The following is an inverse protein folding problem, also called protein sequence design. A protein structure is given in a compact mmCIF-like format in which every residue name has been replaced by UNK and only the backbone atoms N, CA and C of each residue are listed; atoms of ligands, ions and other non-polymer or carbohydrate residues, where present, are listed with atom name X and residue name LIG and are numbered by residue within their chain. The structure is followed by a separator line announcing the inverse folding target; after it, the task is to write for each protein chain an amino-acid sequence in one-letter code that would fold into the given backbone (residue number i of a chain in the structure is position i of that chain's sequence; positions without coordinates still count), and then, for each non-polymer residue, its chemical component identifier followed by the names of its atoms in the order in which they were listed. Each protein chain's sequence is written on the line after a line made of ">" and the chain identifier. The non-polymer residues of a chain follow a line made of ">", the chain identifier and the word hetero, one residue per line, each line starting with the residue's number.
data_IF_482790973056
#
_entry.id   IF_482790973056
#
_cell.length_a   1.000
_cell.length_b   1.000
_cell.length_c   1.000
_cell.angle_alpha   90.00
_cell.angle_beta   90.00
_cell.angle_gamma   90.00
#
_symmetry.space_group_name_H-M   'P 1'
#
loop_
_entity.id
_entity.type
_entity.pdbx_description
1 polymer ?
#
# COMPACT_ATOMS: atom_id res chain seq x y z
N UNK A 1 5.11 -26.61 -4.03
CA UNK A 1 5.82 -25.29 -4.02
C UNK A 1 6.30 -24.99 -2.80
N UNK A 2 7.41 -24.36 -3.09
CA UNK A 2 8.26 -23.62 -1.83
C UNK A 2 7.75 -21.84 -2.05
N UNK A 3 7.20 -21.30 -0.93
CA UNK A 3 7.07 -20.18 -0.80
C UNK A 3 7.40 -19.32 0.03
N UNK A 4 7.96 -18.37 0.02
CA UNK A 4 8.50 -17.30 0.67
C UNK A 4 7.56 -16.09 1.16
N UNK A 5 7.54 -15.74 2.39
CA UNK A 5 6.96 -14.55 2.81
C UNK A 5 8.31 -14.12 3.13
N UNK A 6 8.21 -12.60 2.62
CA UNK A 6 9.55 -11.83 3.23
C UNK A 6 8.22 -11.17 3.93
N UNK A 7 8.93 -11.11 4.98
CA UNK A 7 8.22 -10.21 6.35
C UNK A 7 9.45 -10.16 7.47
N UNK A 8 9.20 -9.36 8.28
CA UNK A 8 10.24 -9.43 9.80
C UNK A 8 9.70 -10.03 10.50
N UNK A 9 8.59 -11.18 10.74
CA UNK A 9 8.40 -12.31 11.77
C UNK A 9 6.95 -12.11 11.31
N UNK A 10 6.41 -13.71 12.39
CA UNK A 10 5.14 -13.98 12.42
C UNK A 10 4.25 -13.27 13.67
N UNK A 11 4.76 -11.97 13.81
CA UNK A 11 3.70 -11.07 14.77
C UNK A 11 2.71 -10.70 14.13
N UNK A 12 3.48 -10.30 12.42
CA UNK A 12 2.24 -9.22 12.21
C UNK A 12 0.89 -10.93 11.40
N UNK A 13 -0.45 -10.70 11.63
CA UNK A 13 -1.32 -11.16 11.80
C UNK A 13 -1.24 -11.36 10.04
N UNK A 14 -0.95 -10.71 9.18
CA UNK A 14 -1.58 -11.15 7.76
C UNK A 14 0.17 -11.84 7.25
N UNK A 15 0.85 -11.97 7.71
CA UNK A 15 1.88 -12.53 7.72
C UNK A 15 1.85 -14.28 8.15
N UNK A 16 1.48 -14.15 9.14
CA UNK A 16 1.23 -15.65 10.13
C UNK A 16 -0.35 -15.88 8.92
N UNK A 17 -1.10 -15.65 8.65
CA UNK A 17 -2.29 -15.95 7.74
C UNK A 17 -1.66 -16.53 6.19
N UNK A 18 -1.06 -15.82 5.58
CA UNK A 18 -0.15 -16.56 4.19
C UNK A 18 0.20 -17.41 4.33
N UNK A 19 1.19 -17.76 5.69
CA UNK A 19 1.88 -18.66 6.01
C UNK A 19 0.67 -19.96 6.10
N UNK A 20 -0.61 -19.63 6.83
CA UNK A 20 -1.10 -20.61 7.19
C UNK A 20 -2.47 -21.09 6.31
N UNK A 21 -2.69 -20.24 5.15
CA UNK A 21 -2.79 -20.47 4.14
C UNK A 21 -2.57 -20.94 2.87
N UNK A 22 -0.93 -21.52 2.78
CA UNK A 22 -0.11 -22.18 1.67
C UNK A 22 0.09 -23.31 2.39
N UNK A 23 0.07 -23.51 3.36
CA UNK A 23 0.26 -24.46 4.40
C UNK A 23 -0.87 -25.99 4.26
N UNK A 24 -2.19 -24.86 4.68
CA UNK A 24 -3.43 -25.71 4.50
C UNK A 24 -3.77 -26.17 2.74
N UNK A 25 -2.87 -25.46 1.73
CA UNK A 25 -3.46 -25.54 0.57
C UNK A 25 -1.86 -26.79 -0.33
N UNK A 26 -1.48 -27.43 0.88
CA UNK A 26 -0.43 -28.17 0.92
C UNK A 26 0.99 -27.82 0.57
N UNK A 27 1.42 -26.44 0.48
CA UNK A 27 2.39 -25.93 -0.39
C UNK A 27 3.64 -26.11 1.27
N UNK A 28 4.73 -25.96 1.12
CA UNK A 28 5.76 -25.32 1.99
C UNK A 28 5.48 -23.87 2.08
N UNK A 29 5.59 -23.43 3.22
CA UNK A 29 6.12 -22.19 3.13
C UNK A 29 6.78 -21.31 4.36
N UNK A 30 7.90 -20.68 4.28
CA UNK A 30 8.15 -19.72 5.39
C UNK A 30 8.38 -18.07 5.33
N UNK A 31 8.82 -17.76 6.65
CA UNK A 31 8.82 -16.56 6.76
C UNK A 31 10.57 -16.30 6.61
N UNK A 32 10.81 -15.42 5.64
CA UNK A 32 12.08 -14.90 5.57
C UNK A 32 12.27 -13.08 5.93
N UNK A 33 13.34 -13.15 7.14
CA UNK A 33 13.35 -11.55 6.91
C UNK A 33 14.47 -11.04 5.90
N UNK A 34 13.91 -10.33 5.67
CA UNK A 34 14.67 -9.39 4.79
C UNK A 34 15.88 -9.33 4.71
N UNK A 35 16.83 -8.99 5.92
CA UNK A 35 17.54 -8.38 7.22
C UNK A 35 18.52 -9.56 7.05
N UNK A 36 17.91 -11.21 7.12
CA UNK A 36 18.68 -12.13 6.67
C UNK A 36 19.42 -12.69 5.42
N UNK A 37 18.94 -11.65 4.63
CA UNK A 37 19.46 -11.44 3.20
C UNK A 37 21.17 -10.95 2.62
N UNK A 38 21.88 -11.47 2.02
CA UNK A 38 23.06 -10.14 1.57
C UNK A 38 23.26 -10.79 0.23
N UNK A 39 23.64 -9.48 -0.42
CA UNK A 39 23.73 -9.74 -2.20
C UNK A 39 25.23 -9.21 -2.43
N UNK A 40 25.32 -9.98 -3.46
CA UNK A 40 27.03 -9.74 -3.59
C UNK A 40 27.38 -9.73 -4.71
N UNK A 41 27.96 -8.52 -5.53
CA UNK A 41 28.37 -8.08 -6.47
C UNK A 41 29.79 -8.62 -6.81
N UNK A 42 30.34 -9.27 -7.65
CA UNK A 42 31.22 -9.35 -8.21
C UNK A 42 31.19 -9.81 -9.84
N UNK A 43 32.51 -8.61 -10.29
CA UNK A 43 32.11 -8.55 -11.85
C UNK A 43 30.89 -8.74 -12.40
N UNK A 44 30.22 -9.92 -13.58
CA UNK A 44 29.22 -9.68 -14.13
C UNK A 44 28.34 -10.89 -13.27
N UNK A 45 28.44 -10.69 -12.10
CA UNK A 45 27.97 -12.50 -11.13
C UNK A 45 27.09 -11.66 -10.28
N UNK A 46 26.24 -12.05 -9.67
CA UNK A 46 25.58 -11.51 -8.42
C UNK A 46 25.17 -12.87 -7.79
N UNK A 47 25.21 -12.69 -6.45
CA UNK A 47 24.57 -13.89 -5.60
C UNK A 47 24.43 -13.74 -4.37
N UNK A 48 23.01 -14.07 -4.25
CA UNK A 48 22.01 -13.94 -2.69
C UNK A 48 22.21 -15.01 -1.81
N UNK A 49 22.96 -14.70 -0.66
CA UNK A 49 22.67 -15.75 0.73
C UNK A 49 21.80 -15.16 1.22
N UNK A 50 21.06 -16.40 2.32
CA UNK A 50 20.02 -15.74 3.65
C UNK A 50 21.15 -16.95 4.94
N UNK A 51 21.39 -15.70 5.57
CA UNK A 51 21.97 -16.54 7.17
C UNK A 51 23.29 -17.15 6.71
N UNK A 52 23.72 -16.75 6.02
CA UNK A 52 25.41 -16.92 5.74
C UNK A 52 25.31 -18.41 4.17
N UNK A 53 24.57 -18.88 4.00
CA UNK A 53 24.04 -19.66 3.12
C UNK A 53 23.38 -19.14 1.78
N UNK A 54 23.80 -19.66 1.10
CA UNK A 54 23.56 -19.85 -0.54
C UNK A 54 21.76 -19.97 -0.20
N UNK A 55 21.00 -18.50 -1.20
CA UNK A 55 19.77 -18.97 -0.50
C UNK A 55 19.32 -20.11 -1.51
N UNK A 56 18.19 -20.37 -0.95
CA UNK A 56 17.24 -21.73 -1.33
C UNK A 56 16.16 -20.85 -2.69
N UNK A 57 16.04 -21.73 -3.52
CA UNK A 57 14.83 -21.43 -4.44
C UNK A 57 13.75 -21.74 -4.27
N UNK A 58 12.99 -20.67 -4.29
CA UNK A 58 11.80 -20.65 -4.16
C UNK A 58 10.87 -20.68 -5.34
N UNK A 59 9.87 -21.22 -5.19
CA UNK A 59 8.38 -21.32 -6.79
C UNK A 59 7.75 -19.73 -6.39
N UNK A 60 7.57 -18.87 -5.23
CA UNK A 60 6.64 -18.17 -5.53
C UNK A 60 6.75 -17.22 -4.34
N UNK A 61 7.22 -16.12 -4.37
CA UNK A 61 7.54 -15.38 -2.85
C UNK A 61 6.53 -13.76 -2.98
N UNK A 62 5.99 -13.56 -2.00
CA UNK A 62 5.43 -12.63 -1.46
C UNK A 62 5.68 -11.29 -0.38
N UNK A 63 6.08 -10.50 -0.74
CA UNK A 63 7.00 -9.46 -0.23
C UNK A 63 5.76 -8.73 0.66
N UNK A 64 5.90 -8.34 2.05
CA UNK A 64 5.12 -8.08 3.30
C UNK A 64 6.28 -6.99 3.90
N UNK A 65 7.01 -5.93 3.51
CA UNK A 65 7.59 -5.02 3.90
C UNK A 65 6.78 -3.69 4.37
N UNK A 66 7.91 -3.59 5.61
CA UNK A 66 7.77 -2.30 6.38
C UNK A 66 8.53 -1.18 5.81
N UNK A 67 8.09 -0.16 6.24
CA UNK A 67 8.91 1.75 6.04
C UNK A 67 10.52 1.09 6.23
N UNK A 68 10.69 0.74 7.08
CA UNK A 68 11.94 -0.02 7.26
C UNK A 68 12.78 -0.88 6.68
N UNK A 69 12.09 -1.85 6.07
CA UNK A 69 12.84 -3.27 5.41
C UNK A 69 12.61 -2.48 3.60
N UNK A 70 11.84 -1.77 3.33
CA UNK A 70 11.44 -1.73 1.92
C UNK A 70 12.75 -1.20 1.32
N UNK A 71 13.78 -0.44 1.64
CA UNK A 71 14.59 -0.27 0.59
C UNK A 71 15.51 -1.18 0.24
N UNK A 72 15.97 -1.78 1.13
CA UNK A 72 16.79 -3.10 1.26
C UNK A 72 16.50 -4.14 0.41
N UNK A 73 14.34 -4.65 1.02
CA UNK A 73 14.09 -5.56 0.43
C UNK A 73 13.59 -5.43 -1.25
N UNK A 74 13.57 -4.34 -1.50
CA UNK A 74 13.49 -4.21 -3.02
C UNK A 74 14.66 -4.71 -3.52
N UNK A 75 15.98 -4.38 -3.19
CA UNK A 75 17.02 -5.03 -3.84
C UNK A 75 16.86 -6.48 -3.93
N UNK A 76 16.80 -7.41 -2.61
CA UNK A 76 16.08 -8.89 -2.91
C UNK A 76 15.08 -9.05 -3.91
N UNK A 77 13.81 -8.39 -3.87
CA UNK A 77 13.30 -8.83 -4.99
C UNK A 77 13.25 -8.64 -6.51
N UNK A 78 14.47 -7.22 -7.12
CA UNK A 78 15.01 -6.98 -7.88
C UNK A 78 15.71 -7.96 -8.52
N UNK A 79 16.48 -8.63 -7.33
CA UNK A 79 16.96 -9.90 -7.74
C UNK A 79 16.46 -10.89 -7.62
N UNK A 80 15.46 -11.23 -7.10
CA UNK A 80 14.40 -12.83 -7.66
C UNK A 80 13.91 -12.56 -8.84
N UNK A 81 13.48 -11.03 -9.16
CA UNK A 81 12.88 -10.82 -10.56
C UNK A 81 13.45 -11.10 -11.67
N UNK A 82 14.88 -10.38 -11.61
CA UNK A 82 15.92 -10.26 -12.51
C UNK A 82 16.41 -12.25 -13.03
N UNK A 83 16.01 -12.94 -12.21
CA UNK A 83 16.42 -14.47 -12.58
C UNK A 83 15.30 -14.98 -13.45
N UNK A 84 14.08 -14.52 -13.41
CA UNK A 84 12.92 -15.01 -13.95
C UNK A 84 12.54 -16.36 -13.84
N UNK A 85 12.48 -17.00 -12.82
CA UNK A 85 12.41 -18.34 -12.32
C UNK A 85 11.50 -18.58 -11.23
N UNK A 86 11.07 -17.32 -10.94
CA UNK A 86 10.40 -17.41 -9.19
C UNK A 86 9.43 -16.48 -9.71
N UNK A 87 8.08 -16.75 -9.34
CA UNK A 87 6.55 -15.67 -9.30
C UNK A 87 6.49 -14.79 -8.07
N UNK A 88 6.38 -14.04 -8.35
CA UNK A 88 6.18 -12.71 -7.22
C UNK A 88 5.16 -11.64 -7.51
N UNK A 89 4.29 -11.65 -6.40
CA UNK A 89 3.25 -11.15 -6.25
C UNK A 89 2.95 -10.07 -4.92
N UNK A 90 3.56 -8.66 -5.34
CA UNK A 90 3.71 -7.90 -6.09
C UNK A 90 4.59 -7.60 -6.50
N UNK A 91 5.19 -7.39 -7.73
CA UNK A 91 6.49 -7.03 -8.57
C UNK A 91 7.13 -5.60 -8.15
N UNK A 92 8.68 -5.92 -8.01
CA UNK A 92 9.17 -4.62 -6.77
C UNK A 92 8.78 -3.51 -7.13
N UNK A 93 8.55 -3.25 -8.96
CA UNK A 93 8.45 -1.53 -9.66
C UNK A 93 7.09 -0.83 -9.13
N UNK A 94 6.09 -2.24 -9.15
CA UNK A 94 4.87 -2.06 -8.66
C UNK A 94 4.51 -1.40 -7.49
N UNK A 95 4.68 -2.40 -6.83
CA UNK A 95 5.45 -1.93 -5.38
C UNK A 95 5.84 -0.37 -4.78
N UNK A 96 6.95 -0.20 -5.47
CA UNK A 96 7.53 1.22 -5.47
C UNK A 96 6.92 1.97 -5.98
N UNK A 97 5.73 2.24 -6.85
CA UNK A 97 5.09 2.92 -7.88
C UNK A 97 3.79 3.43 -6.50
N UNK A 98 3.14 2.31 -6.10
CA UNK A 98 2.27 2.29 -4.86
C UNK A 98 2.79 3.01 -3.99
N UNK A 99 3.84 2.81 -3.19
CA UNK A 99 3.97 3.19 -1.89
C UNK A 99 4.59 4.62 -1.92
N UNK A 100 4.82 5.15 -2.91
CA UNK A 100 4.96 6.32 -3.13
C UNK A 100 3.62 7.38 -3.48
N UNK A 101 2.91 7.81 -2.43
CA UNK A 101 1.85 8.61 -2.37
C UNK A 101 1.65 9.20 -3.93
N UNK A 102 2.13 10.12 -3.84
CA UNK A 102 2.07 11.15 -5.00
C UNK A 102 2.54 10.48 -6.21
N UNK A 103 3.33 9.56 -6.87
CA UNK A 103 3.29 9.28 -8.01
C UNK A 103 2.06 7.94 -8.20
N UNK A 104 1.85 7.80 -7.13
CA UNK A 104 0.75 6.41 -7.14
C UNK A 104 -0.58 7.56 -8.12
N UNK A 105 -0.96 8.31 -7.17
CA UNK A 105 -2.06 9.42 -7.58
C UNK A 105 -1.66 10.04 -8.44
N UNK A 106 -0.53 10.40 -9.23
CA UNK A 106 -0.34 10.87 -10.55
C UNK A 106 -0.32 9.86 -11.77
N UNK A 107 0.09 8.18 -11.17
CA UNK A 107 -0.12 7.47 -12.62
C UNK A 107 -1.51 7.03 -12.78
N UNK A 108 -2.43 7.22 -11.50
CA UNK A 108 -3.84 6.43 -11.29
C UNK A 108 -4.50 8.05 -12.11
N UNK A 109 -4.26 9.35 -11.59
CA UNK A 109 -4.82 10.23 -12.82
C UNK A 109 -4.69 10.50 -14.41
N UNK A 110 -3.14 10.14 -14.55
CA UNK A 110 -3.15 10.10 -16.10
C UNK A 110 -3.73 8.75 -16.62
N UNK A 111 -4.51 7.55 -16.07
CA UNK A 111 -5.25 6.79 -16.74
C UNK A 111 -6.77 6.66 -16.43
N UNK A 112 -7.42 8.02 -15.49
CA UNK A 112 -9.05 8.77 -15.38
C UNK A 112 -9.41 7.96 -14.47
N UNK A 113 -8.35 7.52 -13.35
CA UNK A 113 -9.07 7.02 -11.95
C UNK A 113 -9.39 7.94 -11.47
N UNK A 114 -10.51 8.25 -10.80
CA UNK A 114 -10.45 9.52 -9.79
C UNK A 114 -9.95 9.55 -8.25
N UNK A 115 -9.09 10.35 -8.55
CA UNK A 115 -8.19 10.90 -7.26
C UNK A 115 -8.67 12.32 -6.76
N UNK A 116 -8.42 11.94 -4.70
CA UNK A 116 -8.36 13.16 -3.67
C UNK A 116 -7.35 13.51 -4.67
N UNK A 117 -7.96 15.57 -4.99
CA UNK A 117 -7.03 16.41 -5.53
C UNK A 117 -6.12 16.60 -4.67
N UNK A 118 -4.80 16.77 -4.91
CA UNK A 118 -3.75 16.69 -4.55
C UNK A 118 -2.50 17.61 -4.94
N UNK A 119 -1.09 18.18 -4.51
CA UNK A 119 -0.32 18.95 -5.48
C UNK A 119 1.49 18.67 -3.92
N UNK A 120 2.24 18.57 -5.27
CA UNK A 120 3.16 18.67 -4.36
C UNK A 120 4.22 20.28 -4.61
N UNK A 121 4.76 20.80 -4.12
CA UNK A 121 6.03 21.48 -4.47
C UNK A 121 6.90 22.07 -4.16
N UNK A 122 7.86 22.51 -4.93
CA UNK A 122 9.49 22.37 -3.99
C UNK A 122 9.94 24.23 -3.59
N UNK A 123 8.65 24.90 -3.72
CA UNK A 123 8.72 25.93 -3.16
C UNK A 123 7.58 26.57 -2.37
N UNK A 124 8.05 27.54 -1.08
CA UNK A 124 6.96 27.93 -0.53
C UNK A 124 5.90 29.24 -1.35
N UNK A 125 6.58 29.66 -2.41
CA UNK A 125 6.29 30.76 -3.18
C UNK A 125 4.85 30.32 -3.78
N UNK A 126 4.88 28.76 -4.39
CA UNK A 126 3.65 27.98 -5.00
C UNK A 126 2.35 27.71 -4.30
N UNK A 127 2.57 27.98 -2.69
CA UNK A 127 1.48 27.03 -1.73
C UNK A 127 0.28 27.85 -2.33
N UNK A 128 -0.33 28.84 -2.50
CA UNK A 128 -1.08 29.54 -2.18
C UNK A 128 -2.12 29.26 -3.66
N UNK A 129 -1.25 29.14 -4.72
CA UNK A 129 -1.76 28.67 -6.01
C UNK A 129 -2.39 27.44 -5.99
N UNK A 130 -1.17 26.33 -5.75
CA UNK A 130 -1.42 25.15 -5.55
C UNK A 130 -2.65 25.21 -4.87
N UNK A 131 -2.99 25.28 -3.57
CA UNK A 131 -3.89 25.23 -2.63
C UNK A 131 -5.02 25.74 -3.40
N UNK A 132 -5.67 26.69 -3.93
CA UNK A 132 -6.56 27.40 -4.80
C UNK A 132 -6.75 26.19 -5.78
N UNK A 133 -5.81 25.53 -6.82
CA UNK A 133 -5.94 24.58 -7.63
C UNK A 133 -6.72 22.99 -7.23
N UNK A 134 -6.53 22.83 -6.14
CA UNK A 134 -7.14 21.72 -5.10
C UNK A 134 -8.29 22.04 -4.47
N UNK A 135 -8.77 23.31 -4.95
CA UNK A 135 -10.36 23.88 -4.31
C UNK A 135 -10.15 24.90 -3.49
N UNK A 136 -9.11 25.53 -3.01
CA UNK A 136 -8.86 26.89 -2.19
C UNK A 136 -9.17 26.43 -0.70
N UNK A 137 -9.87 25.31 -0.28
CA UNK A 137 -10.38 25.32 1.21
C UNK A 137 -9.69 24.88 2.11
N UNK A 138 -9.52 25.28 3.51
CA UNK A 138 -8.60 24.79 4.26
C UNK A 138 -10.02 24.12 5.47
N UNK A 139 -9.49 23.18 5.96
CA UNK A 139 -7.97 22.53 6.23
C UNK A 139 -7.79 21.58 5.04
N UNK A 140 -6.62 21.59 5.39
CA UNK A 140 -5.58 20.77 3.85
C UNK A 140 -4.93 19.49 4.74
N UNK A 141 -4.96 18.70 4.11
CA UNK A 141 -3.60 17.52 4.92
C UNK A 141 -2.27 17.55 3.93
N UNK A 142 -1.38 17.92 5.02
CA UNK A 142 0.06 17.13 4.71
C UNK A 142 0.65 16.15 4.92
N UNK A 143 1.21 15.22 4.42
CA UNK A 143 1.70 13.80 4.34
C UNK A 143 2.86 13.48 3.76
N UNK A 144 4.31 13.15 4.66
CA UNK A 144 5.03 12.37 3.37
C UNK A 144 4.86 11.78 2.38
N UNK A 145 6.05 11.50 1.18
CA UNK A 145 5.06 10.64 0.11
C UNK A 145 5.38 9.30 0.60
N UNK A 146 6.03 8.81 1.48
CA UNK A 146 6.85 7.46 1.64
C UNK A 146 6.00 7.38 3.47
N UNK A 147 5.35 6.43 3.92
CA UNK A 147 4.74 6.37 5.30
C UNK A 147 4.03 5.16 5.75
N UNK A 148 3.98 4.79 6.75
CA UNK A 148 2.91 3.56 7.12
C UNK A 148 2.07 4.39 8.52
N UNK A 149 0.48 3.74 8.45
CA UNK A 149 -0.09 3.71 9.37
C UNK A 149 -0.06 5.35 10.12
N UNK A 150 -0.41 6.26 9.34
CA UNK A 150 -0.60 7.96 9.38
C UNK A 150 0.47 8.53 10.66
N UNK A 151 1.44 7.98 10.56
CA UNK A 151 2.71 9.07 10.73
C UNK A 151 2.81 10.27 10.29
N UNK A 152 3.39 11.17 10.45
CA UNK A 152 3.55 12.34 9.78
C UNK A 152 2.29 13.05 9.10
N UNK A 153 0.98 12.55 9.50
CA UNK A 153 0.26 13.13 8.49
C UNK A 153 0.05 14.82 9.45
N UNK A 154 -0.42 15.42 8.71
CA UNK A 154 -0.92 16.88 9.44
C UNK A 154 -2.13 17.40 8.85
N UNK A 155 -3.08 18.03 10.07
CA UNK A 155 -4.20 18.62 9.69
C UNK A 155 -3.97 20.23 9.36
N UNK A 156 -3.81 20.70 8.37
CA UNK A 156 -3.60 22.34 8.72
C UNK A 156 -4.52 23.26 8.41
N UNK A 157 -4.92 24.08 8.86
CA UNK A 157 -6.36 24.41 9.21
C UNK A 157 -6.27 26.39 8.49
N UNK A 158 -4.47 26.79 8.10
CA UNK A 158 -4.50 28.04 7.74
C UNK A 158 -3.58 28.11 6.93
N UNK A 159 -3.02 28.90 5.62
CA UNK A 159 -2.35 29.31 4.94
C UNK A 159 -0.85 29.28 5.98
N UNK A 160 -0.86 29.82 6.90
CA UNK A 160 0.67 30.06 7.91
C UNK A 160 0.93 29.10 8.42
N UNK A 161 -0.38 27.96 8.62
CA UNK A 161 0.34 26.46 9.35
C UNK A 161 0.73 25.66 8.35
N UNK A 162 0.11 25.27 7.06
CA UNK A 162 0.81 25.07 6.01
C UNK A 162 2.05 25.40 5.35
N UNK A 163 2.25 26.76 5.27
CA UNK A 163 3.58 27.32 4.98
C UNK A 163 4.46 26.70 6.03
N UNK A 164 4.46 26.94 7.31
CA UNK A 164 5.30 26.49 8.47
C UNK A 164 6.01 25.26 8.54
N UNK A 165 4.58 24.38 8.38
CA UNK A 165 4.84 22.73 7.81
C UNK A 165 5.58 22.42 6.37
N UNK A 166 5.43 23.06 6.13
CA UNK A 166 6.08 22.71 4.68
C UNK A 166 7.51 23.36 4.50
N UNK A 167 7.72 24.35 5.27
CA UNK A 167 9.16 24.82 5.52
C UNK A 167 9.95 24.25 6.41
N UNK A 168 9.19 23.87 7.50
CA UNK A 168 10.38 22.47 8.18
C UNK A 168 10.39 21.13 7.46
N UNK A 169 9.28 20.86 6.53
CA UNK A 169 9.85 19.42 6.02
C UNK A 169 10.80 19.55 5.03
N UNK A 170 10.92 20.87 4.17
CA UNK A 170 12.12 21.15 3.11
C UNK A 170 13.18 21.12 3.94
N UNK A 171 13.48 21.91 4.99
CA UNK A 171 14.67 22.05 5.75
C UNK A 171 15.43 20.49 6.57
N UNK A 172 14.52 19.30 6.12
CA UNK A 172 15.41 18.61 6.30
C UNK A 172 14.77 17.45 5.47
N UNK A 173 14.82 17.65 3.49
CA UNK A 173 14.85 17.02 2.80
C UNK A 173 13.72 16.38 2.79
N UNK A 174 12.20 16.35 3.29
CA UNK A 174 11.03 15.24 3.37
C UNK A 174 10.38 16.06 1.97
N UNK A 175 10.62 15.11 1.10
CA UNK A 175 9.49 14.84 0.24
C UNK A 175 7.67 14.91 0.71
N UNK A 176 7.05 15.73 0.40
CA UNK A 176 5.66 15.76 1.01
C UNK A 176 4.35 15.55 -0.42
N UNK A 177 3.27 15.49 0.06
CA UNK A 177 1.94 16.14 -0.43
C UNK A 177 1.22 16.61 0.44
N UNK A 178 0.57 17.44 -0.14
CA UNK A 178 -0.91 18.27 0.18
C UNK A 178 -1.89 17.94 -0.79
N UNK A 179 -3.04 17.23 0.18
CA UNK A 179 -4.16 16.63 -0.11
C UNK A 179 -5.66 17.87 0.09
N UNK A 180 -6.84 17.82 -0.90
CA UNK A 180 -7.85 18.19 -0.68
C UNK A 180 -7.75 17.65 0.98
N UNK A 181 -8.68 18.37 1.61
CA UNK A 181 -9.14 17.60 3.15
C UNK A 181 -10.87 17.13 2.81
N UNK A 182 -11.10 15.62 3.48
CA UNK A 182 -12.25 15.34 3.57
C UNK A 182 -12.60 14.93 4.85
N UNK A 183 -14.04 15.55 5.63
CA UNK A 183 -14.21 15.37 6.79
C UNK A 183 -14.65 14.09 6.69
N UNK A 184 -14.10 13.04 7.62
CA UNK A 184 -14.26 11.40 7.63
C UNK A 184 -15.50 11.52 9.21
N UNK A 185 -15.54 12.06 9.80
CA UNK A 185 -16.44 12.16 10.84
C UNK A 185 -17.28 11.44 10.88
N UNK A 186 -18.06 11.81 9.72
CA UNK A 186 -19.77 11.14 9.44
C UNK A 186 -19.95 10.03 8.47
N UNK A 187 -18.98 9.72 7.44
CA UNK A 187 -18.59 9.28 6.36
C UNK A 187 -17.81 7.94 6.52
N UNK A 188 -16.73 8.25 7.06
CA UNK A 188 -15.75 7.19 6.92
C UNK A 188 -14.61 7.18 5.49
N UNK A 189 -13.66 6.16 5.77
CA UNK A 189 -13.40 6.03 4.60
C UNK A 189 -13.40 4.59 4.00
N UNK A 190 -13.24 4.29 2.79
CA UNK A 190 -13.76 2.75 2.73
C UNK A 190 -12.35 2.25 2.04
N UNK A 191 -12.17 0.65 2.66
CA UNK A 191 -10.81 0.22 2.45
C UNK A 191 -11.52 -1.15 0.95
N UNK A 192 -11.34 -1.49 0.34
CA UNK A 192 -11.38 -2.03 -0.52
C UNK A 192 -9.99 -3.59 -0.77
N UNK A 193 -10.57 -4.62 -1.10
CA UNK A 193 -9.41 -5.21 -0.90
C UNK A 193 -9.41 -6.11 -2.52
N UNK A 194 -7.96 -6.22 -3.45
CA UNK A 194 -8.02 -6.43 -5.02
C UNK A 194 -7.47 -7.44 -5.00
N UNK A 195 -7.86 -8.64 -5.69
CA UNK A 195 -6.94 -9.53 -5.97
C UNK A 195 -7.08 -10.09 -7.31
N UNK A 196 -6.39 -9.93 -7.86
CA UNK A 196 -6.22 -9.92 -9.63
C UNK A 196 -7.44 -9.16 -9.63
N UNK A 197 -7.97 -9.68 -10.85
CA UNK A 197 -8.89 -8.59 -11.19
C UNK A 197 -10.68 -8.62 -10.42
N UNK A 198 -10.31 -8.88 -9.42
CA UNK A 198 -11.48 -8.85 -8.32
C UNK A 198 -11.03 -8.02 -7.12
N UNK A 199 -12.28 -7.16 -6.52
CA UNK A 199 -12.66 -6.63 -5.31
C UNK A 199 -13.32 -7.26 -4.84
N UNK A 200 -12.34 -8.32 -3.55
CA UNK A 200 -12.61 -9.27 -2.89
C UNK A 200 -13.15 -9.44 -1.18
N UNK A 201 -13.10 -8.00 -0.89
CA UNK A 201 -14.05 -7.78 0.66
C UNK A 201 -13.61 -6.45 0.57
N UNK A 202 -15.07 -5.57 1.15
CA UNK A 202 -14.90 -4.36 1.62
C UNK A 202 -15.42 -3.51 2.80
N UNK A 203 -14.34 -2.63 3.54
CA UNK A 203 -15.19 -2.21 4.53
C UNK A 203 -15.12 -0.67 4.65
N UNK A 204 -16.04 -0.44 5.38
CA UNK A 204 -16.27 1.21 5.63
C UNK A 204 -15.61 1.33 7.31
N UNK A 205 -14.38 1.93 7.21
CA UNK A 205 -13.66 2.51 8.57
C UNK A 205 -14.44 4.00 8.49
N UNK A 206 -14.78 4.09 10.12
CA UNK A 206 -15.06 4.97 10.88
C UNK A 206 -14.33 6.04 12.37
N UNK A 207 -13.44 6.73 11.91
CA UNK A 207 -13.17 8.10 12.87
C UNK A 207 -14.10 7.78 14.25
N UNK A 208 -13.01 7.65 15.46
CA UNK A 208 -13.64 7.95 17.17
C UNK A 208 -12.96 8.61 17.71
N UNK A 209 -13.74 9.46 18.71
CA UNK A 209 -13.64 10.04 19.61
C UNK A 209 -12.63 11.86 18.84
N UNK A 210 -13.53 12.27 17.56
CA UNK A 210 -12.60 13.66 17.22
C UNK A 210 -11.29 13.31 16.80
N UNK A 211 -10.87 11.98 16.32
CA UNK A 211 -9.55 11.81 14.97
C UNK A 211 -10.19 11.82 14.17
N UNK A 212 -9.45 12.89 13.06
CA UNK A 212 -9.58 13.15 12.07
C UNK A 212 -9.12 11.86 10.64
N UNK A 213 -8.59 10.94 11.32
CA UNK A 213 -7.90 9.39 10.43
C UNK A 213 -8.30 8.67 11.01
N UNK A 214 -8.83 8.07 10.22
CA UNK A 214 -10.31 6.54 10.27
C UNK A 214 -9.36 5.43 10.42
N UNK A 215 -8.28 5.07 10.40
CA UNK A 215 -6.97 3.84 10.66
C UNK A 215 -7.77 3.23 11.62
N UNK A 216 -8.18 2.08 11.99
CA UNK A 216 -8.59 1.02 12.65
C UNK A 216 -7.39 0.82 14.16
N UNK A 217 -6.33 0.83 13.63
CA UNK A 217 -5.16 1.02 14.41
C UNK A 217 -5.16 2.15 15.75
N UNK A 218 -5.96 3.27 14.95
CA UNK A 218 -6.03 4.49 16.02
C UNK A 218 -7.36 4.43 16.58
N UNK A 219 -8.13 3.43 16.84
CA UNK A 219 -9.63 3.47 17.43
C UNK A 219 -10.67 3.64 16.48
N UNK A 220 -10.62 3.50 15.08
CA UNK A 220 -11.78 3.44 14.24
C UNK A 220 -11.98 2.17 14.17
N UNK A 221 -13.39 2.20 13.47
CA UNK A 221 -14.26 1.10 13.58
C UNK A 221 -15.15 0.62 12.47
N UNK A 222 -13.97 -0.39 12.08
CA UNK A 222 -14.29 -1.53 11.13
C UNK A 222 -15.88 -1.42 11.25
N UNK A 223 -16.65 -1.73 9.56
CA UNK A 223 -17.70 -2.34 9.26
C UNK A 223 -17.37 -2.92 8.10
N UNK A 224 -18.44 -4.32 7.86
CA UNK A 224 -18.43 -4.59 6.86
C UNK A 224 -19.31 -3.52 5.65
N UNK A 225 -18.59 -3.67 4.32
CA UNK A 225 -19.42 -2.90 2.89
C UNK A 225 -19.68 -3.66 1.93
N UNK A 226 -20.93 -3.95 1.64
CA UNK A 226 -21.11 -4.36 0.24
C UNK A 226 -20.44 -3.46 -1.01
N UNK A 227 -19.34 -4.03 -1.80
CA UNK A 227 -18.99 -3.43 -2.77
C UNK A 227 -19.89 -3.27 -3.75
N UNK A 228 -20.76 -2.44 -4.23
CA UNK A 228 -21.14 -2.02 -5.51
C UNK A 228 -20.21 -1.58 -6.79
N UNK A 229 -20.91 -1.25 -7.72
CA UNK A 229 -20.26 -1.24 -9.26
C UNK A 229 -19.10 -0.51 -9.15
N UNK A 230 -19.37 0.98 -8.59
CA UNK A 230 -18.53 2.15 -8.72
C UNK A 230 -17.47 1.88 -8.13
N UNK A 231 -17.23 1.46 -6.82
CA UNK A 231 -16.34 0.90 -5.99
C UNK A 231 -15.34 -0.20 -5.98
N UNK A 232 -16.12 -1.27 -7.19
CA UNK A 232 -14.87 -2.12 -7.73
C UNK A 232 -14.42 -1.64 -9.22
N UNK A 233 -15.40 -1.43 -9.77
CA UNK A 233 -14.91 -0.55 -11.07
C UNK A 233 -13.42 0.28 -10.94
N UNK A 234 -13.41 1.33 -9.73
CA UNK A 234 -12.51 2.27 -9.11
C UNK A 234 -11.29 0.99 -8.87
N UNK A 235 -11.88 0.52 -7.75
CA UNK A 235 -10.47 0.11 -6.94
C UNK A 235 -9.41 -1.62 -7.91
N UNK A 236 -10.49 -2.38 -8.53
CA UNK A 236 -9.61 -2.81 -9.55
C UNK A 236 -9.24 -1.97 -10.63
N UNK A 237 -9.19 -0.84 -11.23
CA UNK A 237 -8.89 -0.58 -11.85
C UNK A 237 -7.93 0.58 -11.57
N UNK A 238 -7.77 0.56 -10.10
CA UNK A 238 -6.55 1.35 -9.49
C UNK A 238 -5.20 0.34 -9.36
N UNK A 239 -5.69 -0.68 -8.78
CA UNK A 239 -5.02 -2.26 -9.06
C UNK A 239 -4.41 -2.23 -10.01
N UNK A 240 -4.87 -2.56 -10.97
CA UNK A 240 -3.88 -2.73 -13.11
C UNK A 240 -3.57 -1.86 -13.13
N UNK A 241 -3.70 -0.32 -12.97
CA UNK A 241 -3.30 0.73 -13.07
C UNK A 241 -2.05 0.50 -12.95
N UNK A 242 -1.71 0.16 -11.42
CA UNK A 242 -0.65 0.64 -10.67
C UNK A 242 0.71 -0.97 -10.99
N UNK A 243 0.04 -2.06 -11.83
CA UNK A 243 0.55 -3.35 -11.82
C UNK A 243 0.48 -4.18 -10.39
N UNK A 244 -0.39 -3.76 -9.85
CA UNK A 244 -1.18 -4.66 -8.63
C UNK A 244 -1.79 -5.99 -8.82
N UNK A 245 -0.87 -6.97 -8.39
CA UNK A 245 -1.64 -8.67 -8.06
C UNK A 245 -2.92 -8.30 -6.86
N UNK A 246 -2.06 -7.75 -6.07
CA UNK A 246 -2.90 -7.80 -4.61
C UNK A 246 -2.53 -5.75 -4.07
N UNK A 247 -3.90 -5.86 -3.73
CA UNK A 247 -3.78 -4.10 -3.49
C UNK A 247 -5.50 -4.21 -2.26
N UNK A 248 -4.47 -2.63 -1.30
CA UNK A 248 -5.72 -2.39 -0.68
C UNK A 248 -6.09 -0.95 -1.24
N UNK A 249 -6.84 -0.82 -1.57
CA UNK A 249 -7.44 0.69 -1.71
C UNK A 249 -8.27 1.74 -1.37
N UNK A 250 -7.92 2.31 -0.80
CA UNK A 250 -8.24 3.26 -0.06
C UNK A 250 -8.98 4.49 -0.63
N UNK A 251 -10.64 4.48 -0.78
CA UNK A 251 -11.35 5.42 -0.84
C UNK A 251 -12.03 6.44 0.13
N UNK A 252 -12.52 7.42 -0.78
CA UNK A 252 -13.37 8.31 0.23
C UNK A 252 -14.67 8.73 -0.54
N UNK A 253 -15.81 9.22 -0.42
CA UNK A 253 -16.66 9.53 -1.01
C UNK A 253 -17.11 10.80 -0.78
N UNK A 254 -17.17 11.69 -1.73
CA UNK A 254 -17.14 13.03 -1.91
C UNK A 254 -18.32 13.16 -2.96
N UNK A 255 -18.99 14.27 -3.35
CA UNK A 255 -19.98 15.18 -3.59
C UNK A 255 -20.55 14.45 -5.09
N UNK A 256 -18.73 13.97 -5.90
CA UNK A 256 -19.19 13.14 -7.47
C UNK A 256 -18.31 12.11 -7.25
N UNK A 257 -19.18 11.44 -5.84
CA UNK A 257 -18.94 9.56 -5.82
C UNK A 257 -17.52 9.56 -5.57
N UNK A 258 -17.09 8.38 -5.39
CA UNK A 258 -15.85 7.62 -4.82
C UNK A 258 -14.69 8.28 -5.29
N UNK A 259 -13.34 8.72 -5.19
CA UNK A 259 -12.03 8.99 -5.15
C UNK A 259 -11.14 7.71 -4.18
N UNK A 260 -9.72 7.97 -4.87
CA UNK A 260 -8.90 7.04 -4.27
C UNK A 260 -7.86 7.95 -3.58
N UNK A 261 -8.24 7.46 -2.16
CA UNK A 261 -7.05 8.11 -1.19
C UNK A 261 -5.96 7.65 -1.64
N UNK A 262 -5.37 6.44 -1.13
CA UNK A 262 -3.75 5.78 -1.41
C UNK A 262 -4.26 4.71 -1.67
N UNK A 263 -3.52 3.77 -2.57
CA UNK A 263 -3.29 2.99 -2.82
C UNK A 263 -2.42 1.87 -2.19
N UNK A 264 -2.30 0.57 -1.16
CA UNK A 264 -1.22 -0.27 -0.52
C UNK A 264 -1.09 -1.61 -1.33
N UNK A 265 0.77 -1.97 -1.54
CA UNK A 265 0.91 -2.98 -2.32
C UNK A 265 0.98 -4.11 -1.24
N UNK A 266 0.69 -3.53 -0.14
CA UNK A 266 1.01 -5.35 0.83
C UNK A 266 0.07 -4.89 1.88
N UNK A 267 -1.35 -4.71 1.98
CA UNK A 267 -2.49 -4.42 2.50
C UNK A 267 -2.54 -5.29 3.68
N UNK A 268 -2.81 -4.64 5.38
CA UNK A 268 -3.10 -5.52 6.44
C UNK A 268 -4.37 -5.80 6.49
N UNK A 269 -5.10 -6.96 6.60
CA UNK A 269 -6.37 -7.53 6.52
C UNK A 269 -6.91 -8.01 7.65
N UNK A 270 -6.28 -8.09 8.92
CA UNK A 270 -6.92 -8.53 10.11
C UNK A 270 -8.26 -8.11 10.50
N UNK A 271 -8.53 -6.68 10.16
CA UNK A 271 -9.79 -6.06 10.40
C UNK A 271 -10.93 -6.64 9.78
N UNK A 272 -10.27 -6.94 8.08
CA UNK A 272 -11.52 -7.11 7.30
C UNK A 272 -11.98 -8.11 7.03
N UNK A 273 -10.64 -9.25 7.33
CA UNK A 273 -11.29 -10.42 7.55
C UNK A 273 -11.97 -10.84 8.76
N UNK A 274 -11.69 -9.93 10.18
CA UNK A 274 -13.30 -10.10 11.28
C UNK A 274 -14.45 -9.74 10.99
N UNK A 275 -14.63 -8.52 10.13
CA UNK A 275 -16.04 -7.71 10.01
C UNK A 275 -16.25 -8.15 8.01
N UNK A 276 -15.93 -9.25 7.91
CA UNK A 276 -16.41 -9.32 6.49
C UNK A 276 -16.29 -11.04 6.20
N UNK A 277 -16.09 -11.55 7.73
CA UNK A 277 -15.83 -13.35 7.07
C UNK A 277 -15.45 -13.57 5.65
N UNK A 278 -14.76 -12.93 4.97
CA UNK A 278 -13.52 -13.29 3.89
C UNK A 278 -12.66 -14.04 4.40
N UNK A 279 -12.12 -15.13 3.49
CA UNK A 279 -10.88 -15.33 3.81
C UNK A 279 -9.90 -14.96 2.90
N UNK A 280 -9.30 -13.78 3.22
CA UNK A 280 -8.48 -12.76 2.06
C UNK A 280 -7.09 -13.88 2.10
N UNK A 281 -6.59 -14.21 3.17
CA UNK A 281 -5.31 -14.85 2.79
C UNK A 281 -5.49 -16.26 1.92
N UNK A 282 -6.43 -16.85 2.25
CA UNK A 282 -6.14 -17.78 0.99
C UNK A 282 -6.96 -17.39 -0.34
N UNK A 283 -7.54 -16.55 -0.77
CA UNK A 283 -7.76 -16.17 -1.94
C UNK A 283 -6.24 -15.59 -2.52
N UNK A 284 -5.86 -14.78 -1.56
CA UNK A 284 -4.47 -14.16 -2.11
C UNK A 284 -3.52 -15.62 -2.54
N UNK A 285 -3.36 -16.56 -1.52
CA UNK A 285 -2.69 -17.98 -1.80
C UNK A 285 -3.00 -18.87 -3.47
N UNK A 286 -4.43 -18.72 -3.34
CA UNK A 286 -4.97 -19.30 -4.10
C UNK A 286 -4.36 -18.53 -5.94
N UNK A 287 -5.17 -17.57 -5.71
CA UNK A 287 -4.45 -16.49 -6.56
C UNK A 287 -2.81 -16.67 -7.29
N UNK A 288 -1.88 -16.38 -6.28
CA UNK A 288 -0.57 -16.61 -6.05
C UNK A 288 0.14 -18.06 -7.07
N UNK A 289 -0.75 -19.21 -6.62
CA UNK A 289 -0.35 -20.39 -6.91
C UNK A 289 -1.03 -20.49 -8.43
N UNK A 290 -2.27 -20.12 -8.80
CA UNK A 290 -2.38 -19.62 -10.30
C UNK A 290 -1.45 -19.34 -11.03
N UNK A 291 -1.16 -18.00 -10.66
CA UNK A 291 -0.49 -17.21 -11.50
C UNK A 291 0.95 -18.38 -11.62
N UNK A 292 2.00 -18.93 -10.94
CA UNK A 292 3.07 -19.55 -11.04
C UNK A 292 2.48 -21.03 -12.56
N UNK A 293 1.83 -21.04 -12.43
CA UNK A 293 1.33 -22.14 -13.90
C UNK A 293 1.09 -21.68 -15.25
N UNK A 294 0.56 -20.59 -15.06
CA UNK A 294 0.93 -19.38 -16.48
C UNK A 294 2.28 -19.09 -17.12
N UNK A 295 3.16 -19.14 -16.20
CA UNK A 295 4.51 -18.20 -16.21
C UNK A 295 5.50 -19.86 -16.48
#
# INVERSE_FOLDING_TARGET
>A
MRVAILSRGNQVYSTRRLVEAAELSGHQAQILDPFGFSLHVQNDNIRIFYNGYVAEKFDLIIPRFSAATAEFGFEILSHFASLGTVCIINLPDAIQNARHKFRSLRILAEHNIPVLPSFTTGTAESLEQSVSYIGGEYPVIAKPFIGTHGKGIMLLDTFISLQSAIGAMCDVNRDYIVQKYVNLSSSGDVRVIVVGDRAIAGMKRVPQNGEFRSNVHRGGIGCELIIGRELKDIAVGAARTLNLDVAGVDLVETGGGYVVLEVNPSPGFEEIEAVTSVHVAETIISFAIEATKEE
#
